data_IF_448067783942
#
_entry.id   IF_448067783942
#
_cell.length_a   1.000
_cell.length_b   1.000
_cell.length_c   1.000
_cell.angle_alpha   90.00
_cell.angle_beta   90.00
_cell.angle_gamma   90.00
#
_symmetry.space_group_name_H-M   'P 1'
#
loop_
_entity.id
_entity.type
_entity.pdbx_description
1 polymer ?
#
# COMPACT_ATOMS: atom_id res chain seq x y z
N UNK A 1 27.33 -4.51 -15.58
CA UNK A 1 26.45 -5.72 -15.13
C UNK A 1 25.39 -5.29 -14.45
N UNK A 2 24.51 -5.60 -15.89
CA UNK A 2 22.79 -5.35 -15.65
C UNK A 2 22.01 -6.26 -14.73
N UNK A 3 21.78 -5.96 -13.19
CA UNK A 3 21.00 -6.28 -12.60
C UNK A 3 19.55 -6.19 -12.99
N UNK A 4 19.32 -7.01 -13.63
CA UNK A 4 17.41 -7.22 -14.14
C UNK A 4 16.94 -7.30 -12.60
N UNK A 5 16.00 -6.15 -12.54
CA UNK A 5 15.17 -5.71 -10.80
C UNK A 5 14.48 -6.55 -11.26
N UNK A 6 13.89 -7.41 -9.71
CA UNK A 6 12.49 -8.33 -9.45
C UNK A 6 11.78 -7.38 -9.63
N UNK A 7 10.50 -8.26 -9.74
CA UNK A 7 8.73 -7.56 -9.94
C UNK A 7 8.40 -6.90 -8.79
N UNK A 8 8.04 -5.18 -8.71
CA UNK A 8 7.54 -4.09 -7.80
C UNK A 8 8.78 -3.44 -7.51
N UNK A 9 9.67 -3.45 -8.21
CA UNK A 9 10.90 -3.16 -7.86
C UNK A 9 11.73 -3.65 -6.62
N UNK A 10 11.94 -4.86 -6.30
CA UNK A 10 12.58 -5.55 -5.49
C UNK A 10 13.63 -6.07 -5.84
N UNK A 11 14.66 -6.04 -4.74
CA UNK A 11 16.32 -6.57 -5.17
C UNK A 11 15.77 -7.99 -4.79
N UNK A 12 16.58 -8.97 -5.88
CA UNK A 12 16.76 -10.00 -5.66
C UNK A 12 16.98 -10.43 -4.14
N UNK A 13 16.67 -11.58 -3.31
CA UNK A 13 16.61 -12.11 -2.21
C UNK A 13 18.67 -12.47 -2.33
N UNK A 14 18.68 -12.04 -0.94
CA UNK A 14 20.09 -12.32 -0.80
C UNK A 14 21.13 -11.35 -0.28
N UNK A 15 20.44 -10.00 -0.50
CA UNK A 15 21.70 -8.67 0.67
C UNK A 15 21.62 -8.45 1.69
N UNK A 16 22.65 -7.94 1.98
CA UNK A 16 22.57 -7.38 3.41
C UNK A 16 21.66 -6.38 4.10
N UNK A 17 21.01 -6.31 4.99
CA UNK A 17 20.03 -5.27 4.79
C UNK A 17 20.68 -3.96 5.21
N UNK A 18 20.76 -3.00 4.77
CA UNK A 18 21.64 -1.67 5.12
C UNK A 18 20.73 -0.78 5.58
N UNK A 19 20.37 -0.59 6.82
CA UNK A 19 19.32 0.60 7.58
C UNK A 19 19.42 1.65 7.14
N UNK A 20 20.79 2.57 6.78
CA UNK A 20 21.02 3.68 6.09
C UNK A 20 20.68 4.11 4.76
N UNK A 21 20.43 3.07 3.81
CA UNK A 21 19.97 2.90 2.63
C UNK A 21 18.44 2.77 2.27
N UNK A 22 17.99 1.95 3.53
CA UNK A 22 16.70 2.02 3.60
C UNK A 22 15.69 3.15 4.12
N UNK A 23 16.01 3.95 5.04
CA UNK A 23 15.64 5.23 5.59
C UNK A 23 15.64 6.82 4.57
N UNK A 24 16.87 6.02 3.94
CA UNK A 24 16.88 7.07 2.70
C UNK A 24 16.39 7.09 1.26
N UNK A 25 15.25 6.17 1.18
CA UNK A 25 14.83 5.39 0.31
C UNK A 25 13.50 6.78 0.62
N UNK A 26 12.96 7.82 -0.72
CA UNK A 26 11.57 8.56 -0.55
C UNK A 26 10.38 8.13 0.05
N UNK A 27 10.43 7.03 -0.55
CA UNK A 27 8.80 6.01 0.03
C UNK A 27 8.82 6.14 1.49
N UNK A 28 10.02 5.93 2.08
CA UNK A 28 10.45 5.60 3.50
C UNK A 28 10.33 6.94 3.93
N UNK A 29 11.10 7.88 3.66
CA UNK A 29 10.74 9.46 4.26
C UNK A 29 9.59 10.17 4.03
N UNK A 30 8.84 9.92 3.17
CA UNK A 30 7.40 10.23 2.88
C UNK A 30 6.36 9.13 4.14
N UNK A 31 6.56 8.07 3.97
CA UNK A 31 6.13 7.61 5.25
C UNK A 31 6.46 7.70 7.04
N UNK A 32 7.52 8.52 7.09
CA UNK A 32 8.00 9.01 8.58
C UNK A 32 7.38 10.17 8.43
N UNK A 33 7.27 10.90 7.49
CA UNK A 33 6.75 12.32 7.73
C UNK A 33 4.94 12.41 7.50
N UNK A 34 4.41 11.24 7.00
CA UNK A 34 3.30 11.03 7.66
C UNK A 34 3.01 10.24 8.84
N UNK A 35 3.91 9.61 9.44
CA UNK A 35 3.20 9.12 10.64
C UNK A 35 3.79 10.07 11.81
N UNK A 36 4.78 11.09 11.13
CA UNK A 36 5.12 12.76 12.29
C UNK A 36 3.70 13.61 12.40
N UNK A 37 3.51 13.52 11.28
CA UNK A 37 2.58 14.25 11.44
C UNK A 37 1.10 13.95 11.57
N UNK A 38 0.80 12.64 11.50
CA UNK A 38 -0.45 11.87 12.12
C UNK A 38 -0.55 11.77 13.70
N UNK A 39 0.44 11.59 14.24
CA UNK A 39 1.29 12.04 15.16
C UNK A 39 1.07 12.99 16.58
N UNK A 40 1.08 14.04 15.38
CA UNK A 40 1.07 15.43 15.87
C UNK A 40 -0.45 15.98 15.87
N UNK A 41 -0.96 15.23 15.24
CA UNK A 41 -2.90 15.97 14.76
C UNK A 41 -3.49 15.14 16.22
N UNK A 42 -3.05 14.35 16.32
CA UNK A 42 -4.36 12.63 17.72
C UNK A 42 -3.97 13.68 19.08
N UNK A 43 -2.15 13.93 18.68
CA UNK A 43 -1.76 13.68 20.22
C UNK A 43 -1.95 15.46 20.77
N UNK A 44 -1.98 16.44 19.63
CA UNK A 44 -2.48 18.11 20.13
C UNK A 44 -3.97 17.95 20.14
N UNK A 45 -5.00 16.93 19.93
CA UNK A 45 -6.09 16.83 19.78
C UNK A 45 -6.40 16.34 21.10
N UNK A 46 -5.82 14.78 21.97
CA UNK A 46 -5.42 14.26 23.01
C UNK A 46 -5.54 15.01 23.97
N UNK A 47 -4.41 15.35 24.18
CA UNK A 47 -4.34 16.32 25.17
C UNK A 47 -4.52 17.85 25.12
N UNK A 48 -4.49 18.47 24.03
CA UNK A 48 -5.33 20.00 24.34
C UNK A 48 -6.51 20.54 23.19
N UNK A 49 -6.88 19.47 23.18
CA UNK A 49 -8.30 19.21 21.93
C UNK A 49 -9.84 19.72 22.78
N UNK A 50 -9.45 19.43 23.54
CA UNK A 50 -10.64 19.64 24.85
C UNK A 50 -10.63 20.54 26.08
N UNK A 51 -11.80 21.53 25.86
CA UNK A 51 -11.54 22.73 27.06
C UNK A 51 -12.60 22.52 27.78
N UNK A 52 -12.68 23.47 28.93
CA UNK A 52 -13.69 23.69 29.99
C UNK A 52 -13.80 25.35 29.56
N UNK A 53 -15.20 25.74 29.94
CA UNK A 53 -15.60 27.06 30.11
C UNK A 53 -15.24 27.38 31.62
N UNK A 54 -14.66 28.90 31.97
CA UNK A 54 -14.26 28.85 33.20
C UNK A 54 -14.95 29.40 34.41
N UNK A 55 -16.78 29.31 34.03
CA UNK A 55 -17.73 28.76 34.91
C UNK A 55 -18.26 26.94 35.05
N UNK A 56 -17.63 26.05 34.10
CA UNK A 56 -18.40 25.24 34.06
C UNK A 56 -17.00 23.46 33.75
N UNK A 57 -17.15 23.08 34.53
CA UNK A 57 -16.50 22.02 34.53
C UNK A 57 -16.85 20.55 33.26
N UNK A 58 -17.51 21.27 32.00
CA UNK A 58 -17.88 20.44 30.95
C UNK A 58 -16.82 20.89 30.40
N UNK A 59 -16.41 19.68 30.00
CA UNK A 59 -14.69 19.96 28.55
C UNK A 59 -15.90 19.35 27.60
N UNK A 60 -15.19 20.53 26.70
CA UNK A 60 -15.79 20.56 25.21
C UNK A 60 -14.73 20.49 24.16
N UNK A 61 -14.99 20.18 22.66
CA UNK A 61 -14.03 20.10 22.13
C UNK A 61 -13.67 21.33 21.60
N UNK A 62 -12.44 22.02 21.13
CA UNK A 62 -11.95 23.33 21.20
C UNK A 62 -12.72 23.57 19.90
N UNK A 63 -12.78 23.27 18.51
CA UNK A 63 -13.63 22.99 17.10
C UNK A 63 -15.09 23.97 17.27
N UNK A 64 -15.52 24.79 17.73
CA UNK A 64 -16.68 24.88 17.99
C UNK A 64 -17.86 24.55 18.64
N UNK A 65 -17.04 23.89 20.26
CA UNK A 65 -17.93 22.63 20.75
C UNK A 65 -18.39 21.52 20.24
N UNK A 66 -18.01 21.16 18.88
CA UNK A 66 -18.40 19.94 17.88
C UNK A 66 -17.55 19.24 18.39
N UNK A 67 -18.43 17.82 19.01
CA UNK A 67 -17.40 16.94 19.62
C UNK A 67 -17.11 15.79 18.33
N UNK A 68 -17.68 15.51 17.52
CA UNK A 68 -17.31 14.80 16.45
C UNK A 68 -15.95 15.51 15.43
N UNK A 69 -15.52 16.90 15.45
CA UNK A 69 -14.83 17.47 14.71
C UNK A 69 -13.02 16.77 15.68
N UNK A 70 -13.24 16.78 16.93
CA UNK A 70 -12.55 16.28 17.50
C UNK A 70 -12.03 14.40 17.40
N UNK A 71 -13.11 14.00 17.64
CA UNK A 71 -12.90 12.49 17.01
C UNK A 71 -12.88 12.28 16.19
N UNK A 72 -13.25 12.88 15.16
CA UNK A 72 -12.67 12.84 13.63
C UNK A 72 -11.06 13.12 14.00
N UNK A 73 -10.60 13.85 13.83
CA UNK A 73 -9.06 14.14 13.73
C UNK A 73 -8.24 12.85 14.22
N UNK A 74 -9.03 13.01 15.98
CA UNK A 74 -8.20 11.89 16.32
C UNK A 74 -8.47 10.22 16.13
N UNK A 75 -9.67 10.10 15.32
CA UNK A 75 -9.51 8.59 14.42
C UNK A 75 -8.57 8.74 13.25
N UNK A 76 -8.81 9.72 12.86
CA UNK A 76 -8.20 10.07 11.42
C UNK A 76 -6.73 9.98 11.60
N UNK A 77 -6.30 10.57 12.65
CA UNK A 77 -4.90 10.54 13.13
C UNK A 77 -4.32 9.03 13.92
N UNK A 78 -4.90 8.37 14.75
CA UNK A 78 -4.79 7.01 15.32
C UNK A 78 -4.48 6.44 14.18
N UNK A 79 -5.44 6.26 13.20
CA UNK A 79 -5.56 4.94 12.27
C UNK A 79 -4.17 5.45 10.83
N UNK A 80 -4.09 6.66 10.92
CA UNK A 80 -2.89 7.21 10.03
C UNK A 80 -1.71 6.68 10.75
N UNK A 81 -1.30 6.69 11.60
CA UNK A 81 -0.07 6.52 12.03
C UNK A 81 -0.05 5.24 12.61
N UNK A 82 -1.00 4.29 12.96
CA UNK A 82 -0.77 2.73 12.90
C UNK A 82 -0.71 2.52 11.57
N UNK A 83 -1.24 2.91 10.46
CA UNK A 83 -1.11 2.14 9.09
C UNK A 83 0.18 2.49 8.82
N UNK A 84 0.68 3.78 8.68
CA UNK A 84 2.27 4.03 8.70
C UNK A 84 3.17 3.11 9.41
N UNK A 85 2.87 2.44 10.64
CA UNK A 85 3.93 1.66 10.84
C UNK A 85 3.95 0.47 10.79
N UNK A 86 2.52 0.16 10.15
CA UNK A 86 2.32 -0.84 9.28
C UNK A 86 2.91 -1.26 8.28
N UNK A 87 2.34 -0.15 7.01
CA UNK A 87 3.46 -0.23 5.96
C UNK A 87 4.82 -0.20 5.81
N UNK A 88 5.57 0.74 6.91
CA UNK A 88 6.60 1.01 7.16
C UNK A 88 7.45 -0.73 7.36
N UNK A 89 6.92 -1.51 8.19
CA UNK A 89 7.32 -3.11 8.96
C UNK A 89 7.00 -3.77 6.53
N UNK A 90 6.05 -3.24 6.43
CA UNK A 90 5.87 -3.76 4.98
C UNK A 90 7.10 -3.68 3.85
N UNK A 91 7.50 -2.34 4.19
CA UNK A 91 8.74 -1.50 3.39
C UNK A 91 9.59 -2.44 3.52
N UNK A 92 9.80 -2.51 4.88
CA UNK A 92 11.17 -3.21 5.41
C UNK A 92 11.19 -4.74 4.98
N UNK A 93 10.14 -5.18 4.98
CA UNK A 93 9.97 -6.57 4.68
C UNK A 93 10.37 -7.10 3.17
N UNK A 94 9.38 -6.12 2.44
CA UNK A 94 9.08 -5.87 0.84
C UNK A 94 10.09 -7.13 -0.34
N UNK A 95 11.41 -7.05 0.14
CA UNK A 95 12.50 -6.98 -0.80
C UNK A 95 12.74 -9.11 -0.10
N UNK A 96 12.22 -9.39 0.84
CA UNK A 96 12.56 -11.02 1.31
C UNK A 96 10.77 -11.45 1.00
N UNK A 97 10.13 -10.91 0.28
CA UNK A 97 8.88 -11.75 0.56
C UNK A 97 9.26 -12.30 -1.19
N UNK A 98 9.20 -13.99 -1.56
CA UNK A 98 9.24 -14.09 -2.93
C UNK A 98 8.62 -14.15 -3.60
N UNK A 99 6.89 -14.28 -3.03
CA UNK A 99 5.60 -14.23 -3.68
C UNK A 99 5.22 -13.40 -4.45
N UNK A 100 4.77 -13.35 -5.72
CA UNK A 100 4.90 -12.17 -6.80
C UNK A 100 3.12 -11.90 -6.26
N UNK A 101 2.36 -12.90 -5.86
CA UNK A 101 1.02 -12.34 -5.94
C UNK A 101 1.00 -11.17 -4.38
N UNK A 102 1.40 -11.88 -3.49
CA UNK A 102 1.75 -10.76 -2.07
C UNK A 102 2.49 -10.17 -2.38
N UNK A 103 3.45 -9.84 -2.74
CA UNK A 103 3.99 -8.16 -3.44
C UNK A 103 2.81 -7.41 -3.93
N UNK A 104 2.24 -7.99 -5.23
CA UNK A 104 0.56 -6.85 -5.97
C UNK A 104 -0.41 -6.89 -4.96
N UNK A 105 -0.58 -7.58 -4.22
CA UNK A 105 -2.36 -7.09 -3.27
C UNK A 105 -0.95 -6.19 -1.98
N UNK A 106 0.20 -6.13 -1.44
CA UNK A 106 0.99 -5.27 -0.58
C UNK A 106 0.83 -3.83 -0.81
N UNK A 107 1.03 -4.25 -2.68
CA UNK A 107 1.24 -2.60 -3.42
C UNK A 107 -0.27 -1.96 -3.64
N UNK A 108 -0.92 -2.56 -3.72
CA UNK A 108 -2.51 -2.32 -4.32
C UNK A 108 -3.26 -1.60 -2.94
N UNK A 109 -2.94 -2.22 -2.01
CA UNK A 109 -3.00 -2.23 -0.58
C UNK A 109 -2.67 -0.84 0.18
N UNK A 110 -1.26 -0.60 -0.48
CA UNK A 110 -0.82 0.57 0.07
C UNK A 110 -1.19 2.06 -1.08
N UNK A 111 -1.50 1.42 -1.98
CA UNK A 111 -2.32 2.38 -3.31
C UNK A 111 -3.08 2.95 -3.08
N UNK A 112 -4.47 2.11 -2.74
CA UNK A 112 -6.02 1.84 -2.14
C UNK A 112 -5.84 2.68 -0.91
N UNK A 113 -5.05 2.37 -0.30
CA UNK A 113 -4.84 3.30 1.96
C UNK A 113 -4.26 4.65 1.32
N UNK A 114 -3.53 5.00 0.87
CA UNK A 114 -2.53 6.05 0.79
C UNK A 114 -4.13 7.52 -0.16
N UNK A 115 -4.54 6.77 -1.39
CA UNK A 115 -5.22 7.69 -1.93
C UNK A 115 -6.71 8.12 -0.98
N UNK A 116 -7.09 7.03 -0.47
CA UNK A 116 -8.23 7.33 0.59
C UNK A 116 -7.89 7.90 2.06
N UNK A 117 -6.42 7.78 2.12
CA UNK A 117 -5.71 8.50 3.43
C UNK A 117 -5.98 9.97 2.96
N UNK A 118 -5.60 10.41 1.74
CA UNK A 118 -5.25 11.49 1.41
C UNK A 118 -6.19 12.47 1.48
N UNK A 119 -7.50 11.81 0.84
CA UNK A 119 -8.78 12.15 0.67
C UNK A 119 -9.48 12.79 1.84
N UNK A 120 -8.93 11.50 2.72
CA UNK A 120 -9.59 11.97 4.56
C UNK A 120 -9.05 13.27 4.83
N UNK A 121 -7.56 13.07 4.83
CA UNK A 121 -6.76 14.45 5.15
C UNK A 121 -7.49 15.81 4.66
N UNK A 122 -7.60 15.71 3.72
CA UNK A 122 -8.29 17.07 2.45
C UNK A 122 -9.45 17.31 3.29
N UNK A 123 -10.38 16.42 3.70
CA UNK A 123 -11.78 16.50 4.36
C UNK A 123 -11.73 16.89 5.26
N UNK A 124 -10.41 16.28 5.99
CA UNK A 124 -10.43 16.75 8.00
C UNK A 124 -9.94 17.92 7.69
N UNK A 125 -8.78 18.41 7.13
CA UNK A 125 -8.49 20.13 7.08
C UNK A 125 -9.34 20.87 6.66
N UNK A 126 -10.71 20.72 5.62
CA UNK A 126 -11.41 21.25 5.35
C UNK A 126 -12.50 21.44 6.54
N UNK A 127 -12.83 20.63 6.94
CA UNK A 127 -13.94 20.37 7.95
C UNK A 127 -13.58 20.91 9.11
N UNK A 128 -12.08 20.74 9.73
CA UNK A 128 -11.27 21.36 11.05
C UNK A 128 -11.21 22.55 10.97
N UNK A 129 -10.76 23.43 9.56
CA UNK A 129 -11.01 24.42 9.18
C UNK A 129 -11.83 25.33 9.56
N UNK A 130 -12.93 25.05 8.43
CA UNK A 130 -14.63 25.27 8.87
C UNK A 130 -15.47 25.48 10.33
N UNK A 131 -14.81 24.43 11.15
CA UNK A 131 -15.03 24.27 12.82
C UNK A 131 -14.47 25.68 13.44
N UNK A 132 -13.01 26.11 12.88
CA UNK A 132 -11.92 26.66 13.77
C UNK A 132 -12.57 28.22 13.26
N UNK A 133 -13.17 28.67 12.14
CA UNK A 133 -13.70 30.07 11.76
C UNK A 133 -14.67 30.04 12.17
N UNK A 134 -15.59 29.20 12.95
CA UNK A 134 -16.46 29.64 13.25
C UNK A 134 -17.09 29.46 15.28
N UNK A 135 -15.31 29.13 15.77
CA UNK A 135 -14.92 28.99 16.81
C UNK A 135 -14.78 30.52 17.51
N UNK A 136 -15.39 30.68 18.99
CA UNK A 136 -15.28 32.14 19.20
C UNK A 136 -14.43 32.31 20.03
N UNK A 137 -13.32 33.39 19.99
CA UNK A 137 -12.42 33.98 20.86
C UNK A 137 -12.63 33.53 22.53
N UNK A 138 -13.39 34.01 22.55
CA UNK A 138 -13.80 33.61 24.42
C UNK A 138 -13.78 31.93 24.96
N UNK A 139 -14.18 30.93 23.89
CA UNK A 139 -14.05 29.82 24.14
C UNK A 139 -12.44 28.84 24.03
N UNK A 140 -11.94 30.06 23.58
CA UNK A 140 -10.08 29.83 23.43
C UNK A 140 -9.41 29.92 24.38
N UNK A 141 -9.58 29.60 25.93
CA UNK A 141 -8.70 30.63 26.87
C UNK A 141 -7.81 29.49 26.44
N UNK A 142 -7.43 28.67 26.35
CA UNK A 142 -5.75 27.60 26.18
C UNK A 142 -6.07 26.91 25.08
N UNK A 143 -5.01 26.35 24.86
CA UNK A 143 -5.21 25.54 23.26
C UNK A 143 -4.61 25.78 21.61
N UNK A 144 -5.39 27.17 21.49
CA UNK A 144 -5.22 27.78 20.44
C UNK A 144 -4.14 27.54 19.14
N UNK A 145 -2.85 26.98 20.27
CA UNK A 145 -1.39 27.18 19.25
C UNK A 145 -2.06 25.92 18.70
N UNK A 146 -2.09 24.53 19.40
CA UNK A 146 -2.50 23.11 19.20
C UNK A 146 -3.92 22.47 18.46
N UNK A 147 -5.12 23.59 18.61
CA UNK A 147 -5.74 23.92 17.25
C UNK A 147 -5.22 23.92 15.91
N UNK A 148 -4.40 24.79 16.27
CA UNK A 148 -3.85 25.87 14.49
C UNK A 148 -2.90 24.66 14.34
N UNK A 149 -2.07 24.04 15.14
CA UNK A 149 -0.79 22.65 14.61
C UNK A 149 -2.07 21.98 13.96
N UNK A 150 -3.03 21.61 14.63
CA UNK A 150 -3.77 20.31 14.36
C UNK A 150 -4.21 20.61 12.43
N UNK A 151 -4.87 21.76 12.57
CA UNK A 151 -5.41 22.34 11.16
C UNK A 151 -3.71 22.71 10.11
N UNK A 152 -2.53 22.72 10.31
CA UNK A 152 -1.28 22.94 9.83
C UNK A 152 -0.99 21.56 9.77
N UNK A 153 -1.22 20.66 10.29
CA UNK A 153 0.11 19.22 9.98
C UNK A 153 -1.34 18.05 9.18
N UNK A 154 -2.57 18.65 9.47
CA UNK A 154 -3.79 17.92 8.70
C UNK A 154 -4.01 18.39 6.98
N UNK A 155 -3.13 20.06 6.90
CA UNK A 155 -2.85 20.45 5.68
C UNK A 155 -1.61 19.52 4.70
N UNK A 156 -0.73 19.54 5.29
CA UNK A 156 0.76 19.16 5.25
C UNK A 156 0.76 17.39 5.07
N UNK A 157 -0.55 16.53 5.62
CA UNK A 157 -0.88 15.44 5.37
C UNK A 157 -1.32 15.39 4.13
N UNK A 158 -2.07 16.14 3.52
CA UNK A 158 -2.94 15.40 1.97
C UNK A 158 -1.58 15.40 0.72
N UNK A 159 -0.45 16.29 1.25
CA UNK A 159 0.65 16.18 0.56
C UNK A 159 1.66 15.00 0.91
N UNK A 160 1.58 14.86 1.62
CA UNK A 160 2.65 13.55 2.80
C UNK A 160 1.97 12.28 1.84
N UNK A 161 0.87 12.05 2.39
CA UNK A 161 0.20 10.96 1.72
C UNK A 161 -0.49 10.73 -0.08
N UNK A 162 -0.35 11.89 -0.44
CA UNK A 162 -0.08 12.04 -1.95
C UNK A 162 1.09 11.85 -2.74
N UNK A 163 2.26 11.91 -1.87
CA UNK A 163 3.48 11.44 -1.94
C UNK A 163 3.33 9.72 -2.11
N UNK A 164 3.03 9.38 -1.26
CA UNK A 164 2.96 7.80 -0.65
C UNK A 164 2.09 7.18 -1.76
N UNK A 165 0.85 8.15 -1.92
CA UNK A 165 0.17 7.31 -3.24
C UNK A 165 0.86 7.36 -4.47
N UNK A 166 1.64 8.19 -5.24
CA UNK A 166 2.51 8.64 -6.28
C UNK A 166 3.75 7.40 -6.27
N UNK A 167 4.27 7.23 -4.82
CA UNK A 167 5.30 6.25 -5.09
C UNK A 167 4.96 4.86 -5.54
N UNK A 168 3.70 4.55 -4.47
CA UNK A 168 3.05 3.42 -4.30
C UNK A 168 2.66 3.06 -5.97
N UNK A 169 1.85 4.10 -6.49
CA UNK A 169 1.74 3.92 -8.11
C UNK A 169 2.81 3.37 -9.09
N UNK A 170 3.97 4.55 -8.74
CA UNK A 170 4.93 3.85 -9.81
C UNK A 170 5.45 2.33 -9.64
N UNK A 171 5.77 2.11 -8.66
CA UNK A 171 5.64 0.86 -7.86
C UNK A 171 4.86 -0.01 -8.43
N UNK A 172 3.60 -0.05 -8.35
CA UNK A 172 2.42 -0.88 -8.81
C UNK A 172 2.89 -1.11 -10.47
N UNK A 173 2.71 0.15 -11.16
CA UNK A 173 3.40 0.16 -12.89
C UNK A 173 4.66 -0.54 -13.14
N UNK A 174 5.94 -0.42 -12.28
CA UNK A 174 6.66 -1.44 -12.63
C UNK A 174 6.69 -2.73 -12.26
N UNK A 175 5.63 -2.99 -11.28
CA UNK A 175 5.62 -4.70 -11.32
C UNK A 175 4.69 -5.01 -12.58
N UNK A 176 3.60 -3.99 -13.12
CA UNK A 176 3.29 -4.90 -13.80
C UNK A 176 3.80 -4.30 -15.35
N UNK A 177 4.56 -3.49 -15.82
CA UNK A 177 5.76 -3.83 -16.87
C UNK A 177 6.58 -5.28 -17.04
N UNK A 178 6.92 -5.58 -15.26
CA UNK A 178 7.85 -6.48 -15.18
C UNK A 178 7.27 -8.32 -15.54
N UNK A 179 6.05 -7.81 -15.16
CA UNK A 179 5.01 -8.73 -15.27
C UNK A 179 4.88 -8.65 -17.19
N UNK A 180 4.44 -7.88 -17.80
CA UNK A 180 4.45 -7.94 -19.48
C UNK A 180 5.63 -8.00 -19.61
N UNK A 181 6.96 -8.16 -20.03
CA UNK A 181 8.10 -8.21 -20.35
C UNK A 181 8.33 -9.91 -19.95
N UNK A 182 7.85 -10.30 -18.84
CA UNK A 182 8.33 -11.94 -18.43
C UNK A 182 7.30 -13.04 -19.08
N UNK A 183 6.19 -12.24 -19.51
CA UNK A 183 5.04 -13.36 -20.80
C UNK A 183 5.37 -13.42 -22.43
N UNK A 184 5.87 -11.77 -22.74
CA UNK A 184 6.70 -11.98 -24.28
C UNK A 184 7.80 -13.10 -24.08
N UNK A 185 7.54 -13.95 -24.61
CA UNK A 185 8.77 -14.95 -25.53
C UNK A 185 9.59 -14.09 -25.57
N UNK A 186 10.76 -14.12 -25.92
CA UNK A 186 12.06 -13.72 -26.50
C UNK A 186 12.63 -14.58 -27.32
N UNK A 187 11.55 -15.25 -28.33
CA UNK A 187 12.09 -15.80 -29.32
C UNK A 187 12.60 -14.59 -30.23
N UNK A 188 13.54 -14.16 -30.66
CA UNK A 188 13.49 -13.32 -31.78
C UNK A 188 12.78 -14.16 -33.04
N UNK A 189 11.81 -13.24 -33.76
CA UNK A 189 11.64 -13.42 -34.99
C UNK A 189 12.70 -13.82 -35.87
N UNK A 190 13.83 -15.03 -35.77
CA UNK A 190 14.25 -15.39 -36.88
C UNK A 190 13.53 -15.54 -37.76
N UNK A 191 13.44 -14.88 -38.85
CA UNK A 191 13.01 -14.39 -39.98
C UNK A 191 13.61 -15.62 -40.87
N UNK A 192 13.04 -16.78 -40.69
CA UNK A 192 12.77 -18.03 -41.55
C UNK A 192 12.88 -17.85 -42.92
N UNK A 193 14.18 -17.73 -43.83
CA UNK A 193 13.98 -17.85 -44.88
C UNK A 193 13.91 -18.93 -45.48
N UNK A 194 12.54 -19.18 -46.39
CA UNK A 194 11.95 -20.77 -47.52
C UNK A 194 11.60 -21.45 -46.27
N UNK A 195 10.58 -21.56 -46.00
CA UNK A 195 9.95 -22.92 -46.90
C UNK A 195 8.70 -23.39 -47.43
N UNK A 196 8.43 -23.17 -48.65
CA UNK A 196 7.33 -23.52 -49.34
C UNK A 196 7.11 -24.96 -48.82
N UNK A 197 6.04 -25.33 -48.19
CA UNK A 197 5.36 -26.47 -48.25
C UNK A 197 4.10 -26.56 -49.01
N UNK A 198 4.08 -27.66 -50.07
CA UNK A 198 2.44 -27.86 -50.66
C UNK A 198 1.27 -28.26 -50.05
N UNK A 199 0.44 -27.80 -49.88
CA UNK A 199 -0.87 -27.73 -49.13
C UNK A 199 -1.25 -29.49 -49.61
N UNK A 200 -0.88 -30.16 -48.31
CA UNK A 200 -1.48 -31.60 -48.05
C UNK A 200 -2.96 -31.55 -47.60
N UNK A 201 -4.11 -31.72 -48.08
CA UNK A 201 -4.95 -32.39 -48.21
C UNK A 201 -5.22 -32.76 -46.22
N UNK A 202 -6.35 -32.73 -45.71
CA UNK A 202 -7.05 -33.35 -44.28
C UNK A 202 -6.77 -34.46 -44.34
N UNK A 203 -7.30 -35.01 -42.69
CA UNK A 203 -7.22 -35.97 -42.34
C UNK A 203 -6.07 -36.64 -41.95
N UNK A 204 -5.21 -36.92 -40.80
CA UNK A 204 -4.96 -37.78 -40.27
C UNK A 204 -4.74 -37.34 -38.43
N UNK A 205 -5.09 -37.85 -37.73
CA UNK A 205 -4.97 -38.18 -36.17
C UNK A 205 -4.11 -37.47 -35.19
N UNK A 206 -4.39 -36.24 -34.74
CA UNK A 206 -3.85 -36.56 -33.30
C UNK A 206 -4.03 -37.31 -32.62
N UNK A 207 -2.68 -37.89 -32.00
CA UNK A 207 -2.14 -38.50 -30.95
C UNK A 207 -0.86 -38.50 -30.18
N UNK A 208 -0.79 -38.14 -28.83
CA UNK A 208 0.41 -38.17 -27.96
C UNK A 208 0.72 -39.37 -27.85
N UNK A 209 2.57 -39.43 -27.34
CA UNK A 209 3.09 -41.14 -27.15
C UNK A 209 2.93 -41.63 -25.86
N UNK A 210 1.88 -41.70 -25.49
CA UNK A 210 2.39 -42.73 -24.15
C UNK A 210 2.22 -44.60 -24.65
N UNK A 211 2.77 -45.30 -24.62
CA UNK A 211 2.64 -46.84 -24.58
C UNK A 211 3.28 -47.24 -23.67
N UNK A 212 3.20 -47.77 -22.54
CA UNK A 212 3.51 -49.06 -21.88
C UNK A 212 3.34 -50.57 -22.90
N UNK A 213 4.41 -50.96 -22.39
CA UNK A 213 4.21 -52.52 -22.85
C UNK A 213 3.75 -53.34 -21.49
N UNK A 214 2.59 -53.90 -22.13
CA UNK A 214 2.68 -54.86 -21.15
C UNK A 214 1.86 -55.79 -21.78
N UNK A 215 2.76 -56.90 -22.24
CA UNK A 215 2.36 -57.90 -22.47
C UNK A 215 2.70 -59.33 -21.14
N UNK A 216 1.04 -59.71 -21.49
CA UNK A 216 0.27 -61.29 -20.84
C UNK A 216 1.17 -61.80 -19.78
N UNK A 217 -0.28 -62.30 -18.99
CA UNK A 217 -0.61 -63.22 -17.79
C UNK A 217 0.17 -63.17 -16.59
N UNK A 218 -1.15 -63.31 -15.33
CA UNK A 218 -1.43 -64.10 -14.59
C UNK A 218 -2.74 -63.96 -13.59
N UNK A 219 -3.87 -64.19 -13.70
CA UNK A 219 -4.35 -64.26 -11.81
C UNK A 219 -5.00 -63.27 -11.72
N UNK A 220 -6.33 -63.06 -11.78
CA UNK A 220 -7.49 -62.35 -10.67
C UNK A 220 -7.64 -63.08 -9.41
N UNK A 221 -7.29 -62.64 -8.53
CA UNK A 221 -7.40 -62.37 -7.24
C UNK A 221 -8.67 -61.62 -6.18
N UNK A 222 -9.63 -61.37 -5.88
CA UNK A 222 -10.39 -60.68 -5.21
C UNK A 222 -9.95 -60.21 -3.77
N UNK A 223 -10.19 -59.61 -3.30
CA UNK A 223 -9.76 -58.65 -1.65
C UNK A 223 -10.38 -59.68 -0.39
N UNK A 224 -9.97 -60.58 0.54
CA UNK A 224 -10.27 -60.12 1.75
C UNK A 224 -10.49 -59.40 2.69
N UNK A 225 -11.50 -59.22 3.01
CA UNK A 225 -12.25 -58.91 4.17
C UNK A 225 -11.89 -58.98 5.14
N UNK A 226 -11.23 -57.74 6.04
CA UNK A 226 -11.47 -57.82 7.90
C UNK A 226 -10.88 -56.82 8.05
#
# INVERSE_FOLDING_TARGET
>A
MEGGGGAYGAAKAGGAFDPGRFVQQPQVLARIASAVFALIVFSCLVGEGHTNQPRSQELFCIFNHNEDACRYGIGIGVLAFLACVFFFVVDAYFPQISNATDRKYLVLADLGFSGLWTFLWFVGFCFLTNQWAWTQAQDVLIGADSARAVITFSFFSIFSWGLLLAFAYKRYKMGVEDFAHSYVDPTPEVSTPYSSYPNISHDSYQQPPFTQTADATEGYQPPPVY
#
